data_IF_798944871873
#
_entry.id   IF_798944871873
#
_cell.length_a   1.000
_cell.length_b   1.000
_cell.length_c   1.000
_cell.angle_alpha   90.00
_cell.angle_beta   90.00
_cell.angle_gamma   90.00
#
_symmetry.space_group_name_H-M   'P 1'
#
loop_
_entity.id
_entity.type
_entity.pdbx_description
1 polymer ?
#
# COMPACT_ATOMS: atom_id res chain seq x y z
N UNK A 1 -19.10 -16.75 -6.83
CA UNK A 1 -19.91 -16.39 -5.44
C UNK A 1 -20.17 -17.93 -4.72
N UNK A 2 -18.58 -18.14 -3.81
CA UNK A 2 -18.47 -19.44 -3.34
C UNK A 2 -19.30 -18.98 -2.09
N UNK A 3 -20.06 -20.10 -1.71
CA UNK A 3 -21.05 -19.73 -0.28
C UNK A 3 -20.23 -21.08 0.65
N UNK A 4 -19.86 -20.61 1.86
CA UNK A 4 -19.27 -21.19 3.16
C UNK A 4 -20.25 -21.68 3.59
N UNK A 5 -20.17 -22.65 3.72
CA UNK A 5 -20.93 -23.61 4.24
C UNK A 5 -20.73 -23.51 6.06
N UNK A 6 -21.69 -22.96 7.18
CA UNK A 6 -21.45 -23.38 8.37
C UNK A 6 -21.70 -24.46 8.86
N UNK A 7 -20.71 -24.86 9.42
CA UNK A 7 -20.32 -26.10 10.61
C UNK A 7 -20.97 -26.39 11.69
N UNK A 8 -22.34 -26.14 11.80
CA UNK A 8 -22.94 -26.25 13.38
C UNK A 8 -22.10 -27.43 13.98
N UNK A 9 -21.65 -26.95 15.17
CA UNK A 9 -20.86 -28.50 16.34
C UNK A 9 -22.07 -27.88 17.18
N UNK A 10 -23.10 -29.27 17.22
CA UNK A 10 -23.74 -30.07 17.89
C UNK A 10 -23.07 -30.44 19.57
N UNK A 11 -23.55 -29.76 20.30
CA UNK A 11 -23.10 -30.09 21.76
C UNK A 11 -24.13 -31.15 22.06
N UNK A 12 -23.22 -32.70 22.37
CA UNK A 12 -24.26 -34.03 22.79
C UNK A 12 -24.25 -33.25 24.52
N UNK A 13 -25.49 -33.13 24.85
CA UNK A 13 -25.60 -33.41 26.71
C UNK A 13 -25.97 -35.01 26.74
N UNK A 14 -25.05 -35.09 27.59
CA UNK A 14 -25.56 -36.22 28.44
C UNK A 14 -26.14 -36.18 29.71
N UNK A 15 -27.18 -36.35 29.75
CA UNK A 15 -28.06 -36.40 30.96
C UNK A 15 -27.46 -38.09 31.74
N UNK A 16 -26.87 -37.76 32.83
CA UNK A 16 -27.16 -38.76 33.92
C UNK A 16 -27.91 -38.33 35.01
N UNK A 17 -28.72 -39.18 35.22
CA UNK A 17 -30.01 -39.40 36.55
C UNK A 17 -29.12 -39.72 37.45
N UNK A 18 -29.14 -39.03 38.86
CA UNK A 18 -28.80 -39.85 39.93
C UNK A 18 -29.53 -39.14 41.27
N UNK A 19 -30.59 -39.52 41.37
CA UNK A 19 -30.96 -38.41 43.13
C UNK A 19 -29.72 -38.76 44.50
N UNK A 20 -29.54 -37.24 44.87
CA UNK A 20 -29.71 -37.20 46.25
C UNK A 20 -28.92 -35.81 46.13
N UNK A 21 -29.45 -34.76 47.35
CA UNK A 21 -29.07 -33.69 48.00
C UNK A 21 -29.71 -32.40 47.00
N UNK A 22 -29.88 -31.55 47.76
CA UNK A 22 -30.57 -30.18 47.67
C UNK A 22 -29.19 -29.91 46.67
N UNK A 23 -29.67 -28.43 45.88
CA UNK A 23 -28.49 -28.03 45.26
C UNK A 23 -28.09 -27.09 46.79
N UNK A 24 -26.98 -27.46 46.95
CA UNK A 24 -25.84 -26.02 47.51
C UNK A 24 -25.98 -25.06 47.10
N UNK A 25 -26.30 -24.16 47.08
CA UNK A 25 -25.70 -22.61 46.85
C UNK A 25 -24.41 -22.64 45.77
N UNK A 26 -24.48 -22.42 45.00
CA UNK A 26 -23.04 -22.43 44.14
C UNK A 26 -22.16 -21.54 45.34
N UNK A 27 -20.98 -22.22 45.57
CA UNK A 27 -19.87 -21.45 46.22
C UNK A 27 -19.58 -20.24 46.23
N UNK A 28 -19.75 -19.54 47.18
CA UNK A 28 -19.79 -18.23 47.23
C UNK A 28 -17.86 -17.63 46.99
N UNK A 29 -17.40 -17.98 45.93
CA UNK A 29 -16.08 -17.95 45.60
C UNK A 29 -15.36 -16.36 45.64
N UNK A 30 -16.31 -15.25 46.24
CA UNK A 30 -15.84 -13.78 46.63
C UNK A 30 -14.78 -13.71 47.14
N UNK A 31 -14.41 -14.51 48.23
CA UNK A 31 -13.09 -14.35 48.77
C UNK A 31 -11.47 -14.90 48.54
N UNK A 32 -10.84 -14.54 47.95
CA UNK A 32 -9.72 -14.54 47.19
C UNK A 32 -8.46 -15.39 48.09
N UNK A 33 -8.91 -16.26 49.12
CA UNK A 33 -8.55 -17.07 50.28
C UNK A 33 -9.42 -18.48 50.32
N UNK A 34 -10.37 -18.68 49.52
CA UNK A 34 -11.00 -19.77 49.52
C UNK A 34 -10.51 -20.97 48.53
N UNK A 35 -9.64 -21.97 49.57
CA UNK A 35 -9.19 -23.37 49.44
C UNK A 35 -9.97 -23.94 48.77
N UNK A 36 -11.28 -24.32 48.50
CA UNK A 36 -12.43 -24.84 48.10
C UNK A 36 -12.19 -25.27 46.79
N UNK A 37 -11.68 -26.44 46.01
CA UNK A 37 -10.90 -27.17 44.94
C UNK A 37 -11.94 -26.25 43.80
N UNK A 38 -13.75 -26.31 44.25
CA UNK A 38 -14.11 -26.08 42.85
C UNK A 38 -14.32 -24.40 43.14
N UNK A 39 -13.86 -23.20 43.88
CA UNK A 39 -13.74 -22.08 43.50
C UNK A 39 -11.88 -21.61 43.16
N UNK A 40 -11.02 -22.36 43.57
CA UNK A 40 -9.69 -22.47 42.91
C UNK A 40 -10.18 -22.79 41.41
N UNK A 41 -10.47 -23.81 41.05
CA UNK A 41 -11.06 -23.98 39.61
C UNK A 41 -11.71 -22.47 38.96
N UNK A 42 -12.66 -22.06 39.66
CA UNK A 42 -13.23 -20.90 39.00
C UNK A 42 -12.53 -19.83 38.79
N UNK A 43 -11.61 -19.71 39.96
CA UNK A 43 -10.79 -17.97 40.12
C UNK A 43 -9.20 -18.70 38.63
N UNK A 44 -9.31 -20.06 38.47
CA UNK A 44 -8.10 -20.16 37.59
C UNK A 44 -8.12 -20.11 36.28
N UNK A 45 -9.39 -19.97 35.87
CA UNK A 45 -10.09 -20.21 34.82
C UNK A 45 -10.60 -18.68 34.41
N UNK A 46 -10.63 -18.11 35.71
CA UNK A 46 -10.67 -16.60 35.45
C UNK A 46 -10.06 -15.34 35.11
N UNK A 47 -8.64 -16.02 35.91
CA UNK A 47 -7.05 -15.91 35.62
C UNK A 47 -6.71 -16.35 34.26
N UNK A 48 -6.59 -17.23 33.75
CA UNK A 48 -6.59 -17.77 32.89
C UNK A 48 -7.17 -16.64 31.20
N UNK A 49 -8.53 -16.88 31.48
CA UNK A 49 -9.85 -16.10 30.36
C UNK A 49 -8.95 -14.35 30.54
N UNK A 50 -8.45 -13.70 31.62
CA UNK A 50 -8.08 -12.53 31.95
C UNK A 50 -6.46 -12.35 31.03
N UNK A 51 -5.88 -13.41 31.65
CA UNK A 51 -4.60 -13.55 30.55
C UNK A 51 -4.40 -14.03 29.06
N UNK A 52 -5.14 -14.66 28.49
CA UNK A 52 -5.42 -14.55 27.06
C UNK A 52 -6.48 -13.43 26.58
N UNK A 53 -6.94 -12.06 27.37
CA UNK A 53 -7.99 -11.32 27.05
C UNK A 53 -6.58 -10.45 26.77
N UNK A 54 -5.78 -10.22 27.77
CA UNK A 54 -4.69 -9.35 27.94
C UNK A 54 -3.41 -9.54 26.57
N UNK A 55 -2.94 -11.08 26.27
CA UNK A 55 -2.16 -11.38 25.70
C UNK A 55 -2.87 -10.57 23.94
N UNK A 56 -4.26 -10.94 23.21
CA UNK A 56 -5.01 -10.52 22.56
C UNK A 56 -5.21 -9.55 22.30
N UNK A 57 -4.83 -8.12 23.42
CA UNK A 57 -5.25 -6.73 23.73
C UNK A 57 -3.47 -6.33 23.15
N UNK A 58 -2.71 -7.09 23.57
CA UNK A 58 -1.10 -6.96 22.91
C UNK A 58 -0.86 -7.21 21.44
N UNK A 59 -1.48 -7.95 21.22
CA UNK A 59 -1.40 -8.84 19.86
C UNK A 59 -1.97 -7.56 18.39
N UNK A 60 -3.18 -6.87 19.11
CA UNK A 60 -3.90 -6.01 18.38
C UNK A 60 -3.08 -5.08 18.61
N UNK A 61 -2.40 -4.49 19.68
CA UNK A 61 -1.71 -3.27 19.42
C UNK A 61 -0.29 -2.94 18.95
N UNK A 62 0.24 -4.29 19.44
CA UNK A 62 1.33 -4.76 17.93
C UNK A 62 0.91 -4.75 16.66
N UNK A 63 -0.32 -4.98 15.95
CA UNK A 63 -0.57 -4.75 14.71
C UNK A 63 -0.82 -3.67 14.39
N UNK A 64 -1.76 -3.00 15.23
CA UNK A 64 -1.55 -1.59 15.35
C UNK A 64 -0.54 -0.77 14.32
N UNK A 65 0.66 -1.24 15.70
CA UNK A 65 1.94 -0.17 15.38
C UNK A 65 2.85 -0.44 14.00
N UNK A 66 2.27 -2.15 13.89
CA UNK A 66 3.06 -2.33 12.50
C UNK A 66 2.13 -1.44 11.06
N UNK A 67 1.07 -1.45 11.08
CA UNK A 67 0.24 -0.33 10.49
C UNK A 67 0.71 0.98 10.11
N UNK A 68 0.70 1.42 11.50
CA UNK A 68 0.84 2.65 11.31
C UNK A 68 2.63 2.77 10.94
N UNK A 69 3.40 2.46 11.09
CA UNK A 69 4.69 1.98 10.44
C UNK A 69 5.01 2.14 9.17
N UNK A 70 4.23 1.11 8.86
CA UNK A 70 4.01 0.73 7.05
C UNK A 70 3.39 2.16 6.35
N UNK A 71 1.77 2.78 6.80
CA UNK A 71 1.56 4.06 6.36
C UNK A 71 2.57 4.98 6.42
N UNK A 72 3.19 5.36 7.51
CA UNK A 72 4.35 6.44 7.29
C UNK A 72 5.80 6.35 6.44
N UNK A 73 5.56 5.12 5.88
CA UNK A 73 6.83 4.82 5.07
C UNK A 73 6.07 4.90 3.93
N UNK A 74 4.73 4.90 3.17
CA UNK A 74 3.71 5.45 2.31
C UNK A 74 3.67 6.82 1.75
N UNK A 75 3.35 7.36 3.19
CA UNK A 75 3.51 8.67 3.11
C UNK A 75 4.41 9.51 2.65
N UNK A 76 5.54 8.72 3.13
CA UNK A 76 7.15 9.46 2.62
C UNK A 76 7.05 9.01 1.40
N UNK A 77 6.93 7.87 0.94
CA UNK A 77 7.09 7.52 -1.10
C UNK A 77 6.41 8.85 -1.66
N UNK A 78 4.97 9.38 -1.32
CA UNK A 78 4.49 10.45 -1.78
C UNK A 78 4.57 11.69 -2.01
N UNK A 79 5.57 11.98 -0.09
CA UNK A 79 6.13 13.04 -0.28
C UNK A 79 7.31 13.22 -0.91
N UNK A 80 8.25 12.06 -1.16
CA UNK A 80 9.26 12.14 -2.12
C UNK A 80 8.94 12.20 -3.40
N UNK A 81 7.68 11.80 -3.95
CA UNK A 81 7.29 11.65 -5.23
C UNK A 81 6.72 13.07 -5.70
N UNK A 82 6.19 14.09 -4.76
CA UNK A 82 5.69 15.59 -4.95
C UNK A 82 7.34 16.16 -5.06
N UNK A 83 8.33 16.31 -4.23
CA UNK A 83 9.24 16.92 -3.98
C UNK A 83 9.80 16.39 -5.69
N UNK A 84 10.62 15.41 -5.83
CA UNK A 84 10.89 14.72 -7.49
C UNK A 84 10.32 15.74 -7.95
N UNK A 85 8.89 15.44 -8.32
CA UNK A 85 7.84 16.19 -9.34
C UNK A 85 8.33 17.84 -9.96
N UNK A 86 7.76 18.59 -8.63
CA UNK A 86 8.54 19.95 -8.83
C UNK A 86 10.09 20.02 -9.03
N UNK A 87 10.80 19.32 -8.18
CA UNK A 87 12.54 19.10 -9.24
C UNK A 87 12.30 19.44 -10.62
N UNK A 88 11.48 18.27 -11.56
CA UNK A 88 11.94 18.20 -12.63
C UNK A 88 11.08 19.58 -13.04
N UNK A 89 9.95 20.08 -12.65
CA UNK A 89 9.40 21.32 -13.23
C UNK A 89 10.68 22.26 -12.94
N UNK A 90 11.18 22.49 -12.11
CA UNK A 90 11.99 23.44 -11.69
C UNK A 90 13.46 23.96 -12.47
N UNK A 91 13.56 22.31 -12.74
CA UNK A 91 14.31 21.95 -13.86
C UNK A 91 14.41 22.16 -15.69
N UNK A 92 13.10 22.73 -15.44
CA UNK A 92 12.65 23.17 -16.82
C UNK A 92 12.89 24.74 -16.64
N UNK A 93 12.69 25.34 -15.71
CA UNK A 93 12.80 27.06 -15.86
C UNK A 93 13.82 27.86 -16.28
N UNK A 94 14.79 27.49 -16.94
CA UNK A 94 16.02 27.90 -17.69
C UNK A 94 15.25 27.94 -19.18
N UNK A 95 14.01 27.18 -19.36
CA UNK A 95 13.56 27.31 -20.80
C UNK A 95 12.02 27.79 -21.04
N UNK A 96 12.48 28.24 -22.43
CA UNK A 96 11.06 28.93 -22.56
C UNK A 96 9.51 28.56 -21.95
N UNK A 97 8.46 29.29 -21.91
CA UNK A 97 7.45 29.04 -20.93
C UNK A 97 7.06 28.08 -21.68
N UNK A 98 6.44 28.12 -22.93
CA UNK A 98 6.29 27.23 -24.12
C UNK A 98 6.89 25.83 -23.64
N UNK A 99 8.33 25.94 -23.27
CA UNK A 99 9.16 24.66 -23.52
C UNK A 99 8.96 23.83 -22.30
N UNK A 100 8.54 24.33 -20.82
CA UNK A 100 8.86 24.18 -19.70
C UNK A 100 7.81 22.52 -19.50
N UNK A 101 8.19 21.68 -18.58
CA UNK A 101 7.27 20.88 -17.75
C UNK A 101 6.39 21.57 -17.17
N UNK A 102 5.25 21.10 -16.97
CA UNK A 102 3.85 21.40 -16.88
C UNK A 102 2.97 20.22 -16.44
N UNK A 103 1.51 20.76 -15.59
CA UNK A 103 0.83 19.64 -15.34
C UNK A 103 0.92 19.00 -14.81
N UNK A 104 1.54 18.86 -13.53
CA UNK A 104 2.53 18.07 -12.63
C UNK A 104 1.19 17.32 -11.90
N UNK A 105 0.87 16.26 -11.68
CA UNK A 105 0.30 15.68 -10.26
C UNK A 105 0.93 14.26 -9.66
N UNK A 106 0.70 14.33 -8.63
CA UNK A 106 1.20 13.06 -7.89
C UNK A 106 -0.56 12.25 -7.40
N UNK A 107 -0.86 10.94 -7.85
CA UNK A 107 -1.98 10.24 -7.75
C UNK A 107 -1.94 9.35 -6.71
N UNK A 108 -2.99 9.45 -6.11
CA UNK A 108 -2.72 8.34 -4.61
C UNK A 108 -4.14 7.63 -4.62
N UNK A 109 -3.55 6.42 -4.04
CA UNK A 109 -4.76 5.45 -4.39
C UNK A 109 -4.99 4.46 -3.09
N UNK A 110 -6.11 3.70 -2.37
CA UNK A 110 -6.31 3.39 -1.11
C UNK A 110 -6.76 2.06 -1.24
N UNK A 111 -5.87 1.06 -0.57
CA UNK A 111 -5.67 -0.46 -0.82
C UNK A 111 -6.03 -1.16 0.51
N UNK A 112 -6.69 -1.95 0.47
CA UNK A 112 -6.36 -3.15 1.87
C UNK A 112 -5.41 -3.48 1.69
N UNK A 113 -5.09 -3.71 3.00
CA UNK A 113 -3.42 -4.67 3.23
C UNK A 113 -3.79 -5.43 4.72
N UNK A 114 -3.26 -6.29 4.35
CA UNK A 114 -3.45 -7.50 5.57
C UNK A 114 -2.31 -7.76 6.24
N UNK A 115 -2.16 -8.02 7.51
CA UNK A 115 -1.35 -8.23 8.37
C UNK A 115 -0.61 -9.71 8.00
N UNK A 116 0.63 -9.71 8.07
CA UNK A 116 1.02 -10.66 7.76
C UNK A 116 0.55 -12.12 9.32
N UNK A 117 1.10 -11.45 10.03
CA UNK A 117 0.72 -11.81 11.82
C UNK A 117 -0.43 -12.39 12.04
N UNK A 118 -1.36 -11.53 11.89
CA UNK A 118 -3.19 -11.38 12.04
C UNK A 118 -4.06 -11.30 10.77
N UNK A 119 -5.15 -11.88 11.19
CA UNK A 119 -5.79 -12.01 9.89
C UNK A 119 -6.54 -10.32 9.64
N UNK A 120 -6.27 -9.33 10.47
CA UNK A 120 -6.32 -7.43 10.39
C UNK A 120 -6.11 -7.25 9.26
N UNK A 121 -7.14 -6.26 8.40
CA UNK A 121 -6.69 -5.40 7.63
C UNK A 121 -6.85 -4.06 7.77
N UNK A 122 -6.28 -3.55 7.05
CA UNK A 122 -5.99 -1.94 7.24
C UNK A 122 -6.39 -1.57 5.75
N UNK A 123 -6.76 0.00 5.90
CA UNK A 123 -6.82 0.57 4.22
C UNK A 123 -5.85 1.03 4.27
N UNK A 124 -4.86 1.71 3.32
CA UNK A 124 -3.55 2.47 3.58
C UNK A 124 -3.82 3.00 2.08
N UNK A 125 -3.15 4.18 2.41
CA UNK A 125 -3.30 5.37 1.48
C UNK A 125 -1.82 5.32 0.89
N UNK A 126 -1.56 5.16 -0.33
CA UNK A 126 -0.22 4.78 -1.09
C UNK A 126 -0.76 5.56 -2.42
N UNK A 127 0.88 6.33 -2.95
CA UNK A 127 1.52 6.63 -4.38
C UNK A 127 0.39 5.65 -5.47
N UNK A 128 0.21 5.78 -6.41
CA UNK A 128 -0.53 5.14 -7.10
C UNK A 128 0.31 5.80 -8.78
N UNK A 129 0.16 6.48 -9.25
CA UNK A 129 0.58 7.32 -9.97
C UNK A 129 1.49 9.11 -10.34
N UNK A 130 2.50 9.08 -10.90
CA UNK A 130 2.49 10.31 -11.19
C UNK A 130 2.47 11.20 -12.49
N UNK A 131 1.88 12.09 -12.79
CA UNK A 131 2.39 12.86 -14.09
C UNK A 131 2.44 14.12 -13.97
N UNK A 132 3.52 13.93 -15.22
CA UNK A 132 3.95 15.43 -15.47
C UNK A 132 3.90 15.66 -17.52
N UNK A 133 3.27 16.50 -17.67
CA UNK A 133 3.76 17.37 -19.48
C UNK A 133 4.91 17.80 -19.95
N UNK A 134 5.45 17.28 -20.90
CA UNK A 134 6.82 17.34 -21.32
C UNK A 134 6.82 18.20 -22.91
N UNK A 135 6.82 19.69 -22.87
CA UNK A 135 7.01 20.15 -24.45
C UNK A 135 8.12 19.44 -25.02
N UNK A 136 8.05 18.66 -26.39
CA UNK A 136 9.24 18.13 -27.27
C UNK A 136 10.03 19.06 -27.97
N UNK A 137 9.57 20.61 -27.64
CA UNK A 137 9.85 21.73 -28.54
C UNK A 137 11.49 21.81 -27.64
N UNK A 138 11.35 21.35 -26.06
CA UNK A 138 12.79 21.64 -25.16
C UNK A 138 13.75 20.37 -25.11
N UNK A 139 13.19 19.22 -25.97
CA UNK A 139 13.83 18.14 -26.27
C UNK A 139 15.47 18.18 -26.36
N UNK A 140 15.77 18.71 -26.41
CA UNK A 140 17.41 19.26 -27.20
C UNK A 140 18.56 20.09 -26.01
N UNK A 141 17.10 20.94 -24.81
CA UNK A 141 17.79 21.82 -24.23
C UNK A 141 18.20 21.07 -23.02
N UNK A 142 19.16 21.67 -21.96
CA UNK A 142 19.74 21.20 -20.99
C UNK A 142 18.53 20.99 -19.71
N UNK A 143 17.40 22.05 -19.44
CA UNK A 143 16.34 22.19 -18.59
C UNK A 143 15.63 20.96 -19.04
N UNK A 144 15.38 20.47 -20.43
CA UNK A 144 14.62 19.47 -20.43
C UNK A 144 15.15 17.91 -19.86
N UNK A 145 16.60 17.89 -20.40
CA UNK A 145 16.83 16.69 -20.15
C UNK A 145 17.22 16.71 -18.52
N UNK A 146 17.25 17.76 -17.91
CA UNK A 146 17.50 17.76 -16.15
C UNK A 146 15.85 17.28 -15.71
N UNK A 147 14.81 17.47 -15.87
CA UNK A 147 13.92 17.22 -16.20
C UNK A 147 13.56 16.38 -16.36
N UNK A 148 13.64 15.33 -17.25
CA UNK A 148 13.77 13.98 -17.66
C UNK A 148 14.55 13.28 -17.03
N UNK A 149 15.72 13.63 -16.12
CA UNK A 149 16.55 12.85 -15.29
C UNK A 149 16.29 12.58 -13.88
N UNK A 150 15.09 13.94 -13.70
CA UNK A 150 14.82 14.14 -12.22
C UNK A 150 13.11 12.38 -12.52
N UNK A 151 12.16 12.83 -13.45
CA UNK A 151 11.41 11.57 -14.24
C UNK A 151 12.19 10.57 -13.90
N UNK A 152 12.86 10.23 -13.90
CA UNK A 152 13.75 8.63 -14.64
C UNK A 152 14.03 8.15 -13.21
N UNK A 153 15.43 9.32 -12.13
CA UNK A 153 14.98 9.44 -10.83
C UNK A 153 14.05 8.35 -9.76
N UNK A 154 12.70 9.57 -10.04
CA UNK A 154 11.48 8.94 -9.22
C UNK A 154 11.30 7.75 -9.80
N UNK A 155 11.19 7.30 -10.95
CA UNK A 155 10.41 5.93 -11.48
C UNK A 155 11.59 4.71 -10.78
N UNK A 156 12.94 5.35 -11.30
CA UNK A 156 13.68 4.05 -10.55
C UNK A 156 13.90 3.75 -8.86
N UNK A 157 13.46 5.21 -7.93
CA UNK A 157 13.12 4.78 -6.67
C UNK A 157 11.47 4.14 -6.47
N UNK A 158 10.40 4.42 -6.79
CA UNK A 158 9.20 4.11 -7.01
C UNK A 158 9.62 2.79 -7.13
N UNK A 159 10.71 2.15 -8.52
CA UNK A 159 10.80 0.74 -8.76
C UNK A 159 11.12 0.14 -7.63
N UNK A 160 12.36 0.49 -6.64
CA UNK A 160 12.82 0.21 -5.95
C UNK A 160 12.40 -0.35 -4.16
N UNK A 161 11.20 0.65 -4.29
CA UNK A 161 10.25 0.97 -3.03
C UNK A 161 9.31 -0.34 -3.25
N UNK A 162 8.52 -0.56 -4.53
CA UNK A 162 7.48 -1.35 -5.00
C UNK A 162 7.90 -2.71 -5.27
N UNK A 163 9.47 -2.63 -5.88
CA UNK A 163 9.86 -4.12 -6.35
C UNK A 163 9.33 -3.74 -8.16
N UNK A 164 8.53 -3.00 -8.90
CA UNK A 164 8.59 -2.56 -9.67
C UNK A 164 7.92 -1.31 -10.48
N UNK A 165 7.92 -0.70 -11.53
CA UNK A 165 7.27 0.41 -11.98
C UNK A 165 7.31 0.87 -13.32
N UNK A 166 6.41 1.66 -13.96
CA UNK A 166 5.94 1.32 -15.17
C UNK A 166 6.07 3.36 -15.61
N UNK A 167 6.91 3.93 -16.63
CA UNK A 167 6.60 4.92 -17.27
C UNK A 167 5.60 4.91 -18.44
N UNK A 168 4.80 5.15 -18.65
CA UNK A 168 4.01 5.31 -19.69
C UNK A 168 4.23 6.29 -20.08
N UNK A 169 4.51 6.47 -21.33
CA UNK A 169 4.41 7.84 -22.56
C UNK A 169 3.48 7.92 -23.07
N UNK A 170 2.91 8.94 -23.14
CA UNK A 170 1.47 8.89 -24.19
C UNK A 170 1.72 9.82 -24.80
N UNK A 171 1.56 9.79 -26.53
CA UNK A 171 2.20 10.76 -27.48
C UNK A 171 0.62 11.31 -28.54
N UNK A 172 1.15 12.41 -29.12
CA UNK A 172 -0.58 12.30 -30.06
C UNK A 172 0.01 12.03 -31.02
N UNK A 173 -1.11 11.11 -31.58
CA UNK A 173 -1.34 10.81 -33.28
C UNK A 173 -0.48 11.25 -34.52
N UNK A 174 -0.68 12.61 -34.08
CA UNK A 174 0.12 13.81 -35.49
C UNK A 174 1.21 13.76 -35.15
N UNK A 175 2.03 14.20 -33.64
CA UNK A 175 3.21 13.51 -33.89
C UNK A 175 4.01 12.02 -34.22
N UNK A 176 3.46 10.81 -34.10
CA UNK A 176 3.68 9.41 -34.15
C UNK A 176 3.84 9.43 -35.56
N UNK A 177 2.88 9.64 -35.94
CA UNK A 177 2.36 9.26 -38.03
C UNK A 177 3.52 11.09 -38.44
N UNK A 178 4.03 11.85 -37.85
CA UNK A 178 5.08 12.93 -38.11
C UNK A 178 6.53 12.66 -37.47
N UNK A 179 6.57 11.40 -37.26
CA UNK A 179 7.84 10.49 -36.82
C UNK A 179 8.74 11.89 -35.74
N UNK A 180 8.07 12.77 -35.20
CA UNK A 180 8.22 13.59 -34.26
C UNK A 180 8.65 13.20 -33.13
N UNK A 181 8.42 11.98 -32.70
CA UNK A 181 8.25 11.15 -31.22
C UNK A 181 9.08 9.92 -31.82
N UNK A 182 9.39 9.59 -30.66
CA UNK A 182 10.47 7.67 -30.40
C UNK A 182 9.32 7.21 -30.29
N UNK A 183 8.93 6.07 -30.38
CA UNK A 183 7.79 5.08 -30.46
C UNK A 183 8.12 3.50 -29.69
N UNK A 184 9.50 3.70 -29.50
CA UNK A 184 10.31 2.47 -28.72
C UNK A 184 10.35 1.79 -27.33
N UNK A 185 9.68 0.97 -27.03
CA UNK A 185 9.63 0.60 -25.49
C UNK A 185 10.60 -0.04 -25.21
N UNK A 186 10.88 -0.28 -23.61
CA UNK A 186 11.49 -0.99 -23.61
C UNK A 186 11.45 -1.30 -22.08
N UNK A 187 12.24 -2.77 -21.35
CA UNK A 187 12.66 -3.15 -19.68
C UNK A 187 14.26 -2.70 -19.74
N UNK A 188 14.29 -2.12 -18.39
CA UNK A 188 15.57 -1.90 -18.00
C UNK A 188 15.40 -2.54 -16.61
N UNK A 189 16.69 -3.19 -15.59
CA UNK A 189 16.76 -3.30 -14.57
C UNK A 189 17.03 -1.78 -13.78
N UNK A 190 16.66 -1.87 -12.31
CA UNK A 190 17.00 -0.78 -11.58
C UNK A 190 18.87 -2.00 -10.75
N UNK A 191 19.60 -0.96 -10.44
CA UNK A 191 20.71 -1.27 -9.70
C UNK A 191 20.59 -2.81 -8.45
N UNK A 192 19.15 -2.75 -8.00
CA UNK A 192 18.58 -3.42 -7.01
C UNK A 192 17.72 -4.49 -7.78
N UNK A 193 18.02 -4.63 -9.14
CA UNK A 193 17.43 -5.60 -10.07
C UNK A 193 15.78 -5.72 -9.89
N UNK A 194 14.96 -4.29 -9.86
CA UNK A 194 14.01 -3.97 -10.34
C UNK A 194 13.65 -3.74 -11.17
N UNK A 195 12.02 -3.84 -11.82
CA UNK A 195 12.41 -3.95 -13.10
C UNK A 195 11.46 -2.60 -13.19
N UNK A 196 11.90 -1.91 -14.34
CA UNK A 196 11.73 -0.65 -14.98
C UNK A 196 11.23 -0.38 -16.59
N UNK A 197 9.98 -0.47 -16.75
CA UNK A 197 9.42 -0.40 -17.90
C UNK A 197 8.86 0.50 -18.29
N UNK A 198 9.07 0.34 -19.79
CA UNK A 198 9.14 2.01 -20.37
C UNK A 198 7.79 1.49 -21.57
N UNK A 199 6.44 2.27 -21.72
CA UNK A 199 5.63 1.71 -22.66
C UNK A 199 5.32 3.22 -23.18
N UNK A 200 4.40 3.07 -24.63
CA UNK A 200 4.22 4.42 -25.08
C UNK A 200 3.41 4.13 -26.19
N UNK A 201 1.85 4.99 -25.39
CA UNK A 201 0.80 4.82 -26.28
C UNK A 201 0.33 6.15 -26.82
N UNK A 202 -0.28 5.80 -27.99
CA UNK A 202 -1.06 7.08 -28.68
C UNK A 202 -2.29 7.36 -28.64
N UNK A 203 -2.21 8.46 -27.62
CA UNK A 203 -3.56 9.22 -26.44
C UNK A 203 -4.30 10.44 -27.51
N UNK A 204 -5.54 10.46 -27.78
CA UNK A 204 -6.29 11.35 -28.38
C UNK A 204 -6.31 12.88 -27.39
N UNK A 205 -5.68 12.50 -25.81
CA UNK A 205 -5.96 13.28 -24.86
C UNK A 205 -4.55 14.12 -24.94
N UNK A 206 -3.19 13.98 -25.32
CA UNK A 206 -2.42 14.55 -25.62
C UNK A 206 -2.75 15.34 -26.84
N UNK A 207 -1.95 16.68 -27.17
CA UNK A 207 -1.85 17.73 -27.80
C UNK A 207 -0.61 17.63 -28.29
N UNK A 208 -0.46 18.08 -29.65
CA UNK A 208 0.67 17.78 -30.44
C UNK A 208 1.99 18.69 -30.17
N UNK A 209 2.82 18.64 -30.14
CA UNK A 209 4.37 18.96 -29.85
C UNK A 209 3.89 18.40 -27.66
N UNK A 210 3.71 17.67 -27.20
CA UNK A 210 3.73 17.38 -25.97
C UNK A 210 3.39 15.83 -25.68
N UNK A 211 4.61 15.61 -24.68
CA UNK A 211 4.35 14.22 -24.27
C UNK A 211 3.95 13.65 -22.81
N UNK A 212 2.81 13.33 -22.63
CA UNK A 212 2.31 13.03 -20.94
C UNK A 212 2.91 11.79 -20.32
N UNK A 213 3.71 11.54 -19.57
CA UNK A 213 4.34 11.09 -18.92
C UNK A 213 4.19 10.76 -17.51
N UNK A 214 3.59 9.00 -17.13
CA UNK A 214 2.52 8.62 -16.26
C UNK A 214 3.82 7.63 -15.67
N UNK A 215 4.24 7.86 -14.55
CA UNK A 215 4.88 6.94 -13.96
C UNK A 215 4.22 6.15 -12.78
N UNK A 216 3.86 4.86 -13.03
CA UNK A 216 3.04 4.33 -12.48
C UNK A 216 4.00 3.71 -11.33
N UNK A 217 3.52 3.37 -10.24
CA UNK A 217 3.95 2.30 -9.02
C UNK A 217 3.61 1.01 -9.03
N UNK A 218 4.52 0.09 -9.13
CA UNK A 218 4.14 -1.30 -8.92
C UNK A 218 3.28 -1.80 -7.33
N UNK A 219 2.88 -2.89 -7.31
CA UNK A 219 2.15 -3.33 -6.28
C UNK A 219 2.27 -3.29 -5.28
N UNK A 220 1.95 -3.20 -4.06
CA UNK A 220 2.22 -3.13 -2.66
C UNK A 220 2.53 -4.55 -2.53
N UNK A 221 4.53 -4.62 -2.41
CA UNK A 221 4.27 -6.14 -2.15
C UNK A 221 5.04 -6.34 -0.66
N UNK A 222 4.96 -5.35 0.23
CA UNK A 222 5.16 -5.49 1.64
C UNK A 222 3.98 -5.92 2.61
N UNK A 223 4.07 -7.14 3.23
CA UNK A 223 2.56 -6.97 4.31
C UNK A 223 3.11 -6.52 5.64
N UNK A 224 2.87 -6.00 6.14
CA UNK A 224 3.30 -5.22 7.68
C UNK A 224 3.10 -6.71 8.73
#
# INVERSE_FOLDING_TARGET
>A
MTRFTLASIALATAALAGCGTAPSAPPNCDDPNNADPACVQVQAAQKAKADQAARQAQTEAESVARFNALQLQLDEEVRDAEVSIAAAVDAGNSLPKAQRPRNSSVLTTTVPVTDSLTPRVADMKMLDAVIIEMPTAGKKKRGYTNAMNAVKALATRVADNRGGATILVEQSSADVRGRKVNTSEGESLTKDGNALTVRKEVSSEVLKGIERYTIKAGDLKKRP
#
